data_IF_932209435110
#
_entry.id   IF_932209435110
#
_cell.length_a   1.000
_cell.length_b   1.000
_cell.length_c   1.000
_cell.angle_alpha   90.00
_cell.angle_beta   90.00
_cell.angle_gamma   90.00
#
_symmetry.space_group_name_H-M   'P 1'
#
loop_
_entity.id
_entity.type
_entity.pdbx_description
1 polymer ?
#
# COMPACT_ATOMS: atom_id res chain seq x y z
N UNK A 1 13.00 18.87 1.76
CA UNK A 1 12.47 18.20 2.64
C UNK A 1 13.87 16.82 1.97
N UNK A 2 14.27 15.77 2.90
CA UNK A 2 14.95 14.86 2.65
C UNK A 2 14.03 13.62 2.24
N UNK A 3 14.49 12.83 1.57
CA UNK A 3 13.61 11.72 1.79
C UNK A 3 13.09 10.99 2.88
N UNK A 4 14.32 10.66 3.40
CA UNK A 4 14.06 10.01 4.77
C UNK A 4 13.50 11.13 5.48
N UNK A 5 12.89 12.02 6.03
CA UNK A 5 12.16 12.95 6.48
C UNK A 5 10.67 12.93 5.76
N UNK A 6 10.65 12.73 4.39
CA UNK A 6 9.05 12.67 3.83
C UNK A 6 8.73 11.48 3.96
N UNK A 7 9.61 10.11 4.54
CA UNK A 7 9.24 8.78 4.58
C UNK A 7 8.47 8.32 6.09
N UNK A 8 9.83 9.52 6.83
CA UNK A 8 9.54 9.93 8.45
C UNK A 8 8.04 10.45 8.25
N UNK A 9 7.17 11.45 8.05
CA UNK A 9 6.43 12.05 8.39
C UNK A 9 5.01 11.37 7.75
N UNK A 10 5.34 10.56 6.70
CA UNK A 10 4.31 9.55 5.94
C UNK A 10 4.10 8.77 7.14
N UNK A 11 5.23 7.75 8.14
CA UNK A 11 4.54 7.19 8.94
C UNK A 11 4.53 7.43 10.44
N UNK A 12 4.73 8.85 10.50
CA UNK A 12 4.26 9.74 11.47
C UNK A 12 2.49 10.04 11.16
N UNK A 13 2.34 10.25 10.69
CA UNK A 13 1.02 10.75 9.98
C UNK A 13 -0.23 9.37 10.25
N UNK A 14 0.31 7.88 10.05
CA UNK A 14 -0.08 6.87 9.80
C UNK A 14 0.13 6.22 11.69
N UNK A 15 0.97 6.46 11.98
CA UNK A 15 0.99 6.37 13.65
C UNK A 15 -0.13 7.67 14.65
N UNK A 16 -0.04 8.44 14.29
CA UNK A 16 -1.56 9.61 14.73
C UNK A 16 -2.59 9.36 14.36
N UNK A 17 -2.99 8.66 13.12
CA UNK A 17 -3.76 8.06 12.74
C UNK A 17 -4.63 6.83 13.90
N UNK A 18 -3.49 6.12 13.94
CA UNK A 18 -3.30 4.56 14.65
C UNK A 18 -3.67 4.98 16.40
N UNK A 19 -3.02 6.00 16.95
CA UNK A 19 -2.88 6.52 17.78
C UNK A 19 -4.21 6.94 18.38
N UNK A 20 -4.89 8.17 17.77
CA UNK A 20 -6.31 8.36 18.07
C UNK A 20 -7.31 7.42 17.76
N UNK A 21 -7.50 6.08 16.77
CA UNK A 21 -8.61 5.35 16.49
C UNK A 21 -8.01 4.42 18.04
N UNK A 22 -6.87 3.84 18.33
CA UNK A 22 -6.70 3.32 19.50
C UNK A 22 -7.11 4.05 21.07
N UNK A 23 -6.80 5.08 20.82
CA UNK A 23 -7.93 5.81 21.85
C UNK A 23 -8.81 5.86 22.45
N UNK A 24 -9.77 6.18 21.07
CA UNK A 24 -11.00 5.40 20.95
C UNK A 24 -11.50 4.53 21.39
N UNK A 25 -11.15 3.30 21.29
CA UNK A 25 -11.34 1.65 21.29
C UNK A 25 -10.95 1.30 22.68
N UNK A 26 -10.29 2.22 23.91
CA UNK A 26 -10.32 1.73 25.28
C UNK A 26 -8.71 1.40 25.59
N UNK A 27 -7.81 1.66 24.19
CA UNK A 27 -7.01 0.31 24.49
C UNK A 27 -5.57 0.87 23.26
N UNK A 28 -4.67 1.47 23.86
CA UNK A 28 -3.32 0.47 23.92
C UNK A 28 -2.12 1.80 23.93
N UNK A 29 -0.69 1.41 24.48
CA UNK A 29 0.46 1.98 24.64
C UNK A 29 1.20 2.39 23.42
N UNK A 30 1.91 3.22 23.32
CA UNK A 30 2.82 3.62 22.14
C UNK A 30 3.48 2.84 21.40
N UNK A 31 3.46 1.37 21.56
CA UNK A 31 4.44 0.47 20.99
C UNK A 31 3.53 -1.05 19.95
N UNK A 32 2.49 -1.10 20.45
CA UNK A 32 1.54 -1.38 19.23
C UNK A 32 1.11 -0.47 18.42
N UNK A 33 0.53 0.42 18.85
CA UNK A 33 0.39 1.81 17.71
C UNK A 33 1.59 1.98 16.47
N UNK A 34 2.72 2.26 17.51
CA UNK A 34 4.08 1.67 16.35
C UNK A 34 3.96 0.93 15.39
N UNK A 35 3.69 -0.81 15.50
CA UNK A 35 3.36 -1.70 14.91
C UNK A 35 2.28 -1.75 14.00
N UNK A 36 1.17 -1.25 14.24
CA UNK A 36 0.31 -1.00 13.35
C UNK A 36 0.61 -0.12 11.96
N UNK A 37 1.25 0.92 12.78
CA UNK A 37 1.37 2.17 11.57
C UNK A 37 2.61 1.89 11.02
N UNK A 38 3.74 0.82 11.33
CA UNK A 38 4.83 0.22 10.09
C UNK A 38 4.08 -1.07 9.26
N UNK A 39 3.12 -1.54 9.88
CA UNK A 39 2.03 -2.56 8.88
C UNK A 39 1.33 -1.91 7.69
N UNK A 40 0.63 -0.83 8.02
CA UNK A 40 0.02 -0.38 7.22
C UNK A 40 0.88 0.49 5.94
N UNK A 41 1.86 1.27 6.60
CA UNK A 41 2.81 1.94 5.47
C UNK A 41 3.43 0.52 4.86
N UNK A 42 3.81 -0.51 5.10
CA UNK A 42 4.33 -2.02 4.56
C UNK A 42 3.07 -2.42 3.54
N UNK A 43 1.99 -2.32 4.03
CA UNK A 43 0.93 -2.67 3.01
C UNK A 43 0.73 -1.84 2.00
N UNK A 44 0.99 -0.39 1.95
CA UNK A 44 0.60 0.45 0.78
C UNK A 44 1.85 0.38 -0.33
N UNK A 45 2.86 0.33 0.15
CA UNK A 45 4.18 0.12 -0.42
C UNK A 45 3.79 -1.05 -1.41
N UNK A 46 3.51 -2.70 -0.78
CA UNK A 46 2.83 -3.64 -1.37
C UNK A 46 2.21 -3.67 -2.53
N UNK A 47 1.07 -2.72 -2.14
CA UNK A 47 -0.19 -2.62 -3.17
C UNK A 47 0.78 -1.91 -4.25
N UNK A 48 1.53 -0.77 -3.83
CA UNK A 48 2.09 -0.27 -4.94
C UNK A 48 2.85 -0.94 -5.88
N UNK A 49 4.03 -1.55 -5.46
CA UNK A 49 4.70 -2.68 -6.05
C UNK A 49 4.09 -3.66 -7.14
N UNK A 50 2.74 -3.99 -6.61
CA UNK A 50 1.67 -5.33 -7.06
C UNK A 50 1.06 -4.37 -8.13
N UNK A 51 0.70 -3.08 -8.28
CA UNK A 51 0.45 -2.08 -9.16
C UNK A 51 0.99 -2.02 -10.27
N UNK A 52 2.22 -1.48 -9.87
CA UNK A 52 2.96 -1.06 -10.91
C UNK A 52 3.67 -2.91 -12.08
N UNK A 53 3.53 -3.88 -11.24
CA UNK A 53 3.38 -5.66 -11.51
C UNK A 53 2.68 -5.89 -12.87
N UNK A 54 1.62 -5.65 -12.11
CA UNK A 54 0.10 -5.62 -13.39
C UNK A 54 0.08 -4.64 -14.28
N UNK A 55 0.20 -3.43 -14.03
CA UNK A 55 0.54 -2.73 -15.39
C UNK A 55 1.91 -3.26 -16.39
N UNK A 56 3.04 -3.59 -15.76
CA UNK A 56 3.95 -3.54 -16.79
C UNK A 56 3.54 -5.05 -17.32
N UNK A 57 3.10 -5.68 -16.72
CA UNK A 57 2.43 -6.97 -17.28
C UNK A 57 1.39 -6.41 -18.63
N UNK A 58 0.69 -5.82 -18.33
CA UNK A 58 -0.52 -5.17 -19.16
C UNK A 58 0.18 -4.49 -20.58
N UNK A 59 0.92 -3.63 -20.22
CA UNK A 59 1.57 -2.69 -21.58
C UNK A 59 2.61 -3.39 -22.16
N UNK A 60 3.06 -4.66 -21.76
CA UNK A 60 4.25 -5.25 -22.38
C UNK A 60 3.87 -6.79 -22.94
N UNK A 61 2.05 -6.99 -22.52
CA UNK A 61 1.97 -7.94 -22.93
C UNK A 61 2.57 -9.08 -22.33
N UNK A 62 2.98 -9.18 -21.50
CA UNK A 62 3.81 -10.31 -20.78
C UNK A 62 2.59 -10.84 -19.70
N UNK A 63 2.44 -11.95 -19.53
CA UNK A 63 1.07 -12.39 -18.72
C UNK A 63 2.67 -12.47 -17.32
N UNK A 64 2.68 -11.73 -16.27
CA UNK A 64 3.62 -12.24 -15.76
C UNK A 64 3.81 -13.39 -14.52
N UNK A 65 3.89 -14.15 -14.67
CA UNK A 65 3.42 -15.19 -13.52
C UNK A 65 4.47 -14.97 -12.23
N UNK A 66 3.78 -14.23 -11.48
CA UNK A 66 3.92 -13.55 -10.24
C UNK A 66 4.24 -14.73 -9.19
N UNK A 67 4.88 -15.74 -9.06
CA UNK A 67 4.93 -16.84 -8.25
C UNK A 67 4.93 -15.96 -7.01
N UNK A 68 4.49 -15.81 -5.60
CA UNK A 68 4.28 -14.82 -4.77
C UNK A 68 5.75 -15.23 -3.66
N UNK A 69 5.70 -16.70 -3.92
CA UNK A 69 6.83 -17.30 -3.23
C UNK A 69 8.26 -17.53 -4.40
N UNK A 70 8.83 -17.14 -5.48
CA UNK A 70 9.76 -17.02 -5.69
C UNK A 70 10.31 -15.79 -5.64
N UNK A 71 11.82 -15.79 -5.86
CA UNK A 71 12.95 -15.01 -4.82
C UNK A 71 12.79 -13.62 -5.49
N UNK A 72 12.37 -13.40 -7.31
CA UNK A 72 11.70 -12.71 -8.04
C UNK A 72 10.46 -11.92 -7.07
N UNK A 73 10.10 -12.11 -6.68
CA UNK A 73 8.62 -11.85 -6.30
C UNK A 73 9.13 -11.68 -4.25
N UNK A 74 9.74 -12.00 -3.78
CA UNK A 74 10.49 -11.72 -2.49
C UNK A 74 11.37 -10.63 -2.73
N UNK A 75 12.20 -10.63 -3.83
CA UNK A 75 13.25 -9.84 -3.35
C UNK A 75 12.86 -7.81 -3.19
N UNK A 76 11.32 -7.58 -3.62
CA UNK A 76 11.21 -6.20 -3.49
C UNK A 76 10.52 -6.16 -1.88
N UNK A 77 10.21 -7.01 -1.11
CA UNK A 77 9.40 -7.43 0.10
C UNK A 77 10.45 -6.92 1.39
N UNK A 78 11.67 -7.81 0.40
CA UNK A 78 13.42 -8.03 1.55
C UNK A 78 13.35 -6.80 1.69
N UNK A 79 13.90 -5.64 -0.08
CA UNK A 79 14.55 -4.43 0.37
C UNK A 79 13.50 -3.46 1.49
N UNK A 80 12.21 -3.61 0.85
CA UNK A 80 11.27 -2.66 1.83
C UNK A 80 11.44 -2.97 3.23
N UNK A 81 12.04 -4.13 3.88
CA UNK A 81 11.65 -4.72 5.21
C UNK A 81 13.23 -4.16 6.00
N UNK A 82 14.23 -4.37 5.39
CA UNK A 82 15.25 -3.97 4.97
C UNK A 82 15.99 -1.75 5.11
N UNK A 83 14.85 -1.36 4.48
CA UNK A 83 14.58 -0.03 4.36
C UNK A 83 14.00 0.25 5.42
N UNK A 84 12.96 -0.25 5.81
CA UNK A 84 12.46 0.05 7.47
C UNK A 84 12.88 0.08 8.64
N UNK A 85 13.81 -1.02 8.68
CA UNK A 85 14.34 -1.42 9.80
C UNK A 85 15.81 -0.57 9.79
N UNK A 86 16.32 -0.13 8.81
CA UNK A 86 17.24 1.23 8.59
C UNK A 86 16.98 2.09 9.33
N UNK A 87 15.96 2.84 8.48
CA UNK A 87 14.99 4.10 8.45
C UNK A 87 14.51 4.35 10.53
N UNK A 88 13.68 3.40 10.64
CA UNK A 88 12.55 3.38 11.82
C UNK A 88 13.12 2.60 13.16
N UNK A 89 13.78 1.27 13.13
CA UNK A 89 14.40 0.41 14.29
C UNK A 89 15.87 0.77 14.65
N UNK A 90 16.28 1.00 13.51
CA UNK A 90 17.96 1.59 14.01
C UNK A 90 17.91 3.23 15.22
N UNK A 91 18.50 2.67 16.13
CA UNK A 91 18.23 3.90 17.28
C UNK A 91 17.37 4.05 17.50
N UNK A 92 16.19 3.44 17.60
CA UNK A 92 14.69 4.10 18.06
C UNK A 92 14.60 5.63 17.55
N UNK A 93 15.29 6.00 16.32
CA UNK A 93 14.67 6.66 15.28
C UNK A 93 12.97 7.46 15.17
N UNK A 94 12.39 6.08 15.17
CA UNK A 94 10.75 6.75 15.36
C UNK A 94 10.43 7.71 16.07
N UNK A 95 11.04 7.59 17.33
CA UNK A 95 10.53 8.31 18.65
C UNK A 95 11.51 9.48 18.32
N UNK A 96 11.98 10.38 17.21
CA UNK A 96 12.82 11.18 17.26
C UNK A 96 12.14 12.06 16.01
N UNK A 97 11.50 11.29 15.46
CA UNK A 97 9.97 11.48 14.28
C UNK A 97 9.21 11.91 14.70
N UNK A 98 8.06 11.24 15.89
CA UNK A 98 7.64 11.91 16.05
C UNK A 98 7.62 12.58 17.19
N UNK A 99 8.47 12.95 17.80
CA UNK A 99 9.02 14.36 18.66
C UNK A 99 8.98 15.65 17.95
N UNK A 100 9.83 15.21 16.82
CA UNK A 100 9.97 16.68 15.64
C UNK A 100 8.30 17.16 14.97
N UNK A 101 7.78 16.49 14.72
CA UNK A 101 6.63 16.51 13.63
C UNK A 101 5.48 16.96 15.02
N UNK A 102 5.37 16.28 16.02
CA UNK A 102 4.77 17.14 17.12
C UNK A 102 4.94 18.44 17.73
N UNK A 103 6.11 19.31 17.00
CA UNK A 103 6.45 20.19 17.33
C UNK A 103 5.99 21.02 15.97
N UNK A 104 5.38 20.50 15.28
CA UNK A 104 4.94 21.52 13.68
C UNK A 104 4.03 22.17 14.08
N UNK A 105 3.47 23.72 13.29
CA UNK A 105 2.18 23.99 14.00
C UNK A 105 1.38 23.49 12.82
N UNK A 106 -0.10 23.87 13.93
CA UNK A 106 -1.46 22.27 13.42
C UNK A 106 -1.77 22.88 11.74
N UNK A 107 -1.92 23.76 11.47
CA UNK A 107 -1.63 24.21 10.24
C UNK A 107 -1.26 23.37 9.20
N UNK A 108 0.25 23.38 9.20
CA UNK A 108 1.01 22.96 8.47
C UNK A 108 0.63 21.48 9.00
N UNK A 109 0.27 20.54 10.14
CA UNK A 109 0.08 19.20 10.35
C UNK A 109 -1.38 18.97 9.85
N UNK A 110 -2.36 19.67 9.90
CA UNK A 110 -3.43 19.46 9.03
C UNK A 110 -3.49 19.34 7.32
N UNK A 111 -2.71 20.48 7.12
CA UNK A 111 -2.48 20.38 4.96
C UNK A 111 -1.51 18.83 4.94
N UNK A 112 -0.37 18.50 5.67
CA UNK A 112 0.13 17.66 5.30
C UNK A 112 -0.71 16.36 5.30
N UNK A 113 -1.45 15.85 6.83
CA UNK A 113 -2.60 14.48 6.85
C UNK A 113 -3.37 14.68 5.85
N UNK A 114 -4.04 15.56 5.41
CA UNK A 114 -4.84 15.03 3.96
C UNK A 114 -4.18 15.46 3.11
N UNK A 115 -2.93 15.40 2.98
CA UNK A 115 -2.14 15.05 1.23
C UNK A 115 -1.88 13.51 1.30
N UNK A 116 -1.59 13.04 2.79
CA UNK A 116 -1.23 11.88 3.15
C UNK A 116 -2.55 11.02 2.68
N UNK A 117 -3.56 11.44 3.02
CA UNK A 117 -5.12 10.61 3.33
C UNK A 117 -5.35 10.58 2.02
N UNK A 118 -5.23 11.88 0.90
CA UNK A 118 -5.59 11.78 -0.87
C UNK A 118 -3.79 10.44 -1.37
N UNK A 119 -3.22 10.69 -0.88
CA UNK A 119 -1.95 9.24 -1.22
C UNK A 119 -2.41 8.53 -1.18
N UNK A 120 -2.79 7.95 -0.02
CA UNK A 120 -3.42 6.25 0.37
C UNK A 120 -4.31 5.96 -0.68
N UNK A 121 -4.88 6.98 -0.78
CA UNK A 121 -6.34 6.69 -1.72
C UNK A 121 -6.22 6.63 -3.00
N UNK A 122 -4.98 7.55 -3.60
CA UNK A 122 -4.59 7.51 -5.18
C UNK A 122 -3.96 5.93 -4.91
N UNK A 123 -3.34 5.42 -4.15
CA UNK A 123 -2.58 3.91 -4.16
C UNK A 123 -3.78 3.13 -4.16
N UNK A 124 -4.71 3.16 -3.23
CA UNK A 124 -5.78 1.94 -3.29
C UNK A 124 -6.59 2.39 -4.89
N UNK A 125 -6.97 3.36 -5.15
CA UNK A 125 -7.79 3.40 -6.61
C UNK A 125 -6.97 3.06 -7.34
N UNK A 126 -5.37 3.12 -7.42
CA UNK A 126 -4.93 2.61 -8.44
C UNK A 126 -4.26 1.32 -8.52
N UNK A 127 -4.61 0.43 -7.15
CA UNK A 127 -4.69 -0.48 -7.12
C UNK A 127 -5.65 -1.79 -7.60
N UNK A 128 -6.62 -0.99 -6.99
CA UNK A 128 -7.70 -1.30 -7.58
C UNK A 128 -8.14 -1.52 -9.42
N UNK A 129 -7.57 -0.38 -9.94
CA UNK A 129 -8.02 -0.50 -11.24
C UNK A 129 -6.55 -1.25 -11.92
N UNK A 130 -5.69 -1.47 -12.04
CA UNK A 130 -4.66 -2.46 -12.21
C UNK A 130 -5.19 -4.16 -12.17
N UNK A 131 -5.78 -4.37 -10.92
CA UNK A 131 -6.86 -5.89 -10.21
C UNK A 131 -7.63 -5.62 -11.87
N UNK A 132 -8.46 -4.40 -12.19
CA UNK A 132 -8.90 -4.68 -13.26
C UNK A 132 -8.80 -4.92 -14.91
N UNK A 133 -7.77 -4.37 -15.13
CA UNK A 133 -7.08 -4.34 -16.22
C UNK A 133 -6.52 -6.19 -16.56
N UNK A 134 -5.69 -6.42 -15.21
CA UNK A 134 -5.19 -7.35 -15.19
C UNK A 134 -5.28 -8.70 -14.21
N UNK A 135 -6.94 -9.24 -14.28
CA UNK A 135 -7.41 -9.81 -13.43
C UNK A 135 -6.66 -11.23 -12.97
N UNK A 136 -6.18 -11.44 -12.06
CA UNK A 136 -5.52 -12.59 -10.77
C UNK A 136 -6.00 -14.08 -11.54
N UNK A 137 -5.50 -14.47 -12.38
CA UNK A 137 -6.17 -15.69 -13.33
C UNK A 137 -6.86 -16.92 -12.21
N UNK A 138 -6.93 -16.63 -10.49
CA UNK A 138 -7.55 -17.37 -9.90
C UNK A 138 -8.43 -16.86 -8.81
N UNK A 139 -8.62 -15.40 -8.83
CA UNK A 139 -9.58 -14.83 -8.14
C UNK A 139 -10.86 -14.46 -8.26
N UNK A 140 -11.29 -14.47 -9.93
CA UNK A 140 -11.96 -13.05 -10.48
C UNK A 140 -13.09 -13.77 -11.49
N UNK A 141 -12.91 -15.47 -11.23
CA UNK A 141 -14.05 -16.49 -12.44
C UNK A 141 -15.25 -16.06 -12.65
N UNK A 142 -16.07 -15.55 -11.08
CA UNK A 142 -17.50 -14.96 -11.09
C UNK A 142 -17.60 -13.58 -11.78
N UNK A 143 -16.66 -12.82 -12.04
CA UNK A 143 -16.55 -11.78 -12.77
C UNK A 143 -16.63 -11.83 -14.31
N UNK A 144 -15.55 -12.85 -14.75
CA UNK A 144 -15.87 -13.07 -16.43
C UNK A 144 -16.69 -14.17 -16.60
N UNK A 145 -17.13 -14.23 -16.05
CA UNK A 145 -18.48 -15.62 -16.98
C UNK A 145 -19.58 -14.40 -17.07
N UNK A 146 -20.23 -13.08 -16.51
CA UNK A 146 -20.73 -12.31 -16.85
C UNK A 146 -21.32 -11.51 -18.00
N UNK A 147 -19.68 -11.37 -18.68
CA UNK A 147 -19.40 -10.10 -19.99
C UNK A 147 -19.09 -11.18 -20.86
N UNK A 148 -19.09 -12.06 -21.20
CA UNK A 148 -18.73 -13.67 -22.50
C UNK A 148 -20.03 -13.97 -22.57
N UNK A 149 -21.07 -13.96 -21.91
CA UNK A 149 -22.51 -14.82 -22.52
C UNK A 149 -23.68 -13.68 -22.90
N UNK A 150 -23.36 -12.15 -22.67
CA UNK A 150 -23.98 -11.79 -24.53
C UNK A 150 -23.91 -11.81 -25.39
N UNK A 151 -22.97 -12.42 -25.88
CA UNK A 151 -22.81 -12.41 -27.88
C UNK A 151 -21.99 -13.09 -28.54
N UNK A 152 -22.97 -13.94 -28.30
CA UNK A 152 -22.90 -15.39 -29.78
C UNK A 152 -24.14 -15.57 -29.75
N UNK A 153 -24.97 -15.63 -30.44
CA UNK A 153 -26.32 -16.55 -31.43
C UNK A 153 -25.97 -17.31 -32.17
N UNK A 154 -26.18 -19.17 -31.46
CA UNK A 154 -26.00 -20.04 -32.42
C UNK A 154 -26.51 -20.24 -33.94
N UNK A 155 -25.92 -19.55 -34.24
CA UNK A 155 -25.95 -19.88 -36.00
C UNK A 155 -26.06 -20.77 -36.56
N UNK A 156 -27.06 -22.33 -37.42
CA UNK A 156 -27.08 -22.65 -38.01
C UNK A 156 -25.77 -23.84 -38.35
N UNK A 157 -26.63 -25.21 -38.05
CA UNK A 157 -26.64 -26.44 -38.36
C UNK A 157 -26.10 -26.75 -40.63
N UNK A 158 -25.68 -27.00 -41.33
CA UNK A 158 -25.73 -27.53 -41.92
C UNK A 158 -25.09 -28.76 -42.20
#
# INVERSE_FOLDING_TARGET
>A
MSISKLYGYFFYILYKMWLKIDKSFGATGPFPTKMKALICMFAIEVWLVFAIALYCGYFLNIHPHIAFFSFVGLAPFIVLLVMKWFIFEKDDRWKNYVKEFDNWPPKRNLAGTWIVIMMILFVIFNFIYSLYLNPPSGGLKWLQTRTTKSGYAPGFVL
#
